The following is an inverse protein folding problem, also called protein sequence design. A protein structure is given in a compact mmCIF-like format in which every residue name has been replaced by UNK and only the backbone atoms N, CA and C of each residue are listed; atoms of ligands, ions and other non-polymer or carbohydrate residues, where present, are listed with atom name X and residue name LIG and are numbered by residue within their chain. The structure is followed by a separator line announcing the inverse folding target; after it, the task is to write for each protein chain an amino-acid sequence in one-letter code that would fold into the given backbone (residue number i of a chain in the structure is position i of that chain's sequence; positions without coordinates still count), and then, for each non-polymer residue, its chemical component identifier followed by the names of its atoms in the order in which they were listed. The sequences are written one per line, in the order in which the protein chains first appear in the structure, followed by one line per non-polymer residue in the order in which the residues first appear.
data_IF_777366003867
#
_entry.id   IF_777366003867
#
_cell.length_a   1.000
_cell.length_b   1.000
_cell.length_c   1.000
_cell.angle_alpha   90.00
_cell.angle_beta   90.00
_cell.angle_gamma   90.00
#
_symmetry.space_group_name_H-M   'P 1'
#
loop_
_entity.id
_entity.type
_entity.pdbx_description
1 polymer ?
#
# COMPACT_ATOMS: atom_id res chain seq x y z
N UNK A 1 -11.30 26.57 -1.86
CA UNK A 1 -10.55 25.17 -1.78
C UNK A 1 -10.59 24.20 -2.95
N UNK A 2 -9.45 23.46 -2.96
CA UNK A 2 -9.79 22.54 -3.74
C UNK A 2 -9.82 21.13 -3.25
N UNK A 3 -10.25 20.60 -3.44
CA UNK A 3 -10.68 19.02 -2.84
C UNK A 3 -9.33 18.26 -3.32
N UNK A 4 -9.19 17.50 -2.38
CA UNK A 4 -8.15 16.54 -2.75
C UNK A 4 -8.18 15.63 -1.95
N UNK A 5 -7.95 13.85 -2.48
CA UNK A 5 -8.11 12.69 -1.44
C UNK A 5 -6.24 12.95 -1.12
N UNK A 6 -6.49 12.57 0.05
CA UNK A 6 -4.93 12.34 0.57
C UNK A 6 -4.49 10.98 0.68
N UNK A 7 -5.28 10.40 1.13
CA UNK A 7 -4.74 9.15 1.39
C UNK A 7 -6.37 7.47 0.80
N UNK A 8 -5.74 6.98 0.51
CA UNK A 8 -6.95 5.59 0.60
C UNK A 8 -6.21 4.34 0.95
N UNK A 9 -7.18 3.92 1.28
CA UNK A 9 -7.03 2.38 2.24
C UNK A 9 -7.59 1.42 1.93
N UNK A 10 -6.81 0.27 1.34
CA UNK A 10 -7.58 -0.54 0.61
C UNK A 10 -7.38 -2.20 1.01
N UNK A 11 -8.44 -2.64 1.56
CA UNK A 11 -8.26 -4.13 2.13
C UNK A 11 -7.81 -5.16 0.83
N UNK A 12 -7.55 -6.23 1.17
CA UNK A 12 -6.71 -6.95 0.39
C UNK A 12 -6.69 -8.41 0.67
N UNK A 13 -7.19 -9.32 0.34
CA UNK A 13 -6.81 -11.07 0.59
C UNK A 13 -5.54 -11.38 1.08
N UNK A 14 -4.44 -11.03 -0.07
CA UNK A 14 -3.49 -11.05 -0.12
C UNK A 14 -2.38 -9.85 -0.09
N UNK A 15 -1.76 -9.12 1.57
CA UNK A 15 -0.56 -8.16 0.79
C UNK A 15 0.33 -8.35 0.10
N UNK A 16 1.10 -9.57 -0.03
CA UNK A 16 1.87 -9.45 -1.03
C UNK A 16 1.90 -9.99 -2.33
N UNK A 17 1.10 -10.39 -2.75
CA UNK A 17 0.46 -10.40 -4.35
C UNK A 17 -0.29 -8.75 -4.24
N UNK A 18 -0.81 -8.13 -3.47
CA UNK A 18 -1.23 -6.82 -3.73
C UNK A 18 0.78 -5.72 -3.66
N UNK A 19 1.34 -5.93 -2.97
CA UNK A 19 2.29 -4.90 -3.12
C UNK A 19 3.63 -5.12 -4.16
N UNK A 20 3.26 -6.45 -4.79
CA UNK A 20 3.82 -6.77 -6.10
C UNK A 20 2.73 -6.08 -7.31
N UNK A 21 2.08 -6.12 -7.11
CA UNK A 21 1.04 -5.72 -8.10
C UNK A 21 1.06 -4.12 -8.30
N UNK A 22 0.78 -3.21 -7.18
CA UNK A 22 1.07 -2.29 -7.36
C UNK A 22 2.50 -1.79 -7.70
N UNK A 23 3.91 -2.39 -6.97
CA UNK A 23 5.16 -1.94 -6.89
C UNK A 23 5.61 -2.61 -8.25
N UNK A 24 5.91 -3.42 -9.22
CA UNK A 24 6.18 -4.20 -9.94
C UNK A 24 5.04 -3.81 -11.28
N UNK A 25 4.06 -3.76 -10.52
CA UNK A 25 3.14 -3.86 -11.94
C UNK A 25 2.35 -2.28 -12.62
N UNK A 26 2.54 -1.33 -11.20
CA UNK A 26 2.45 -0.02 -11.63
C UNK A 26 3.23 0.85 -11.36
N UNK A 27 4.38 0.38 -10.84
CA UNK A 27 5.46 1.09 -10.70
C UNK A 27 5.69 2.28 -9.20
N UNK A 28 4.77 2.32 -9.08
CA UNK A 28 4.33 2.95 -7.44
C UNK A 28 5.31 2.63 -6.51
N UNK A 29 6.09 4.06 -6.28
CA UNK A 29 6.81 3.66 -5.04
C UNK A 29 6.90 3.15 -3.58
N UNK A 30 7.07 2.27 -2.79
CA UNK A 30 7.15 1.49 -1.98
C UNK A 30 7.92 1.51 -0.98
N UNK A 31 8.35 1.64 0.47
CA UNK A 31 9.04 1.00 1.12
C UNK A 31 9.27 -0.97 1.28
N UNK A 32 7.53 -1.13 0.98
CA UNK A 32 7.57 -2.46 1.25
C UNK A 32 6.85 -2.88 2.44
N UNK A 33 6.88 -3.59 2.71
CA UNK A 33 5.08 -4.21 3.76
C UNK A 33 6.17 -3.86 5.29
N UNK A 34 5.65 -3.16 6.06
CA UNK A 34 5.74 -3.28 7.46
C UNK A 34 4.89 -3.93 8.82
N UNK A 35 5.22 -3.75 9.54
CA UNK A 35 4.26 -4.66 10.83
C UNK A 35 3.76 -5.56 10.85
N UNK A 36 4.54 -6.79 10.02
CA UNK A 36 4.41 -8.08 9.91
C UNK A 36 4.62 -8.73 11.59
N UNK A 37 4.92 -8.22 11.96
CA UNK A 37 5.41 -9.11 13.59
C UNK A 37 3.96 -8.39 14.26
N UNK A 38 3.00 -7.96 13.97
CA UNK A 38 1.82 -7.94 14.38
C UNK A 38 1.05 -8.74 13.90
N UNK A 39 -0.59 -9.29 14.79
CA UNK A 39 -1.62 -9.66 14.01
C UNK A 39 -2.33 -8.78 13.44
N UNK A 40 -2.44 -8.73 12.45
CA UNK A 40 -3.17 -8.06 11.12
C UNK A 40 -3.05 -6.66 10.95
N UNK A 41 -1.79 -6.47 11.87
CA UNK A 41 -1.02 -5.15 11.47
C UNK A 41 0.02 -5.04 10.09
N UNK A 42 0.08 -6.07 9.48
CA UNK A 42 0.53 -5.73 8.35
C UNK A 42 0.21 -4.87 7.44
N UNK A 43 0.58 -3.74 6.73
CA UNK A 43 0.16 -2.71 5.93
C UNK A 43 1.75 -2.54 4.65
N UNK A 44 1.10 -2.07 3.43
CA UNK A 44 2.07 -1.41 2.90
C UNK A 44 1.94 0.15 2.02
N UNK A 45 2.66 1.03 2.25
CA UNK A 45 2.40 2.53 1.72
C UNK A 45 2.71 2.74 0.55
N UNK A 46 2.09 3.51 -0.32
CA UNK A 46 2.35 3.99 -1.72
C UNK A 46 2.82 5.09 -2.08
N UNK A 47 3.74 5.77 -2.59
CA UNK A 47 3.11 7.24 -2.69
C UNK A 47 2.38 7.54 -3.99
N UNK A 48 1.50 8.22 -4.20
CA UNK A 48 0.50 8.64 -5.17
C UNK A 48 1.13 9.88 -5.94
N UNK A 49 2.06 10.24 -5.27
CA UNK A 49 2.43 11.53 -6.28
C UNK A 49 2.19 12.58 -5.85
#
# INVERSE_FOLDING_TARGET
MKPRITLITLGVDDLERAVAFYRDGLGLPTNGIVGREFEHGAVAFFDLG
#
